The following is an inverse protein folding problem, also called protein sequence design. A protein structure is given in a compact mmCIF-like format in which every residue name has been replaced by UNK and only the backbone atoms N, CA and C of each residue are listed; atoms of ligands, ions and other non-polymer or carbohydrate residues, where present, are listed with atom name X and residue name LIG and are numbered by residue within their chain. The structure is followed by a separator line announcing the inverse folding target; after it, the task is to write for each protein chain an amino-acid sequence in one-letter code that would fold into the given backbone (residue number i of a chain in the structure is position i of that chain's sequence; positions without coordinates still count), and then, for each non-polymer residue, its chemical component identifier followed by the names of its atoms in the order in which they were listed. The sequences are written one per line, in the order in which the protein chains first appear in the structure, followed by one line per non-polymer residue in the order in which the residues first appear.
data_IF_202371393704
#
_entry.id   IF_202371393704
#
_cell.length_a   1.000
_cell.length_b   1.000
_cell.length_c   1.000
_cell.angle_alpha   90.00
_cell.angle_beta   90.00
_cell.angle_gamma   90.00
#
_symmetry.space_group_name_H-M   'P 1'
#
loop_
_entity.id
_entity.type
_entity.pdbx_description
1 polymer ?
#
# COMPACT_ATOMS: atom_id res chain seq x y z
N UNK A 1 11.13 1.29 11.31
CA UNK A 1 10.81 1.88 9.98
C UNK A 1 9.48 1.58 9.73
N UNK A 2 8.78 2.21 9.41
CA UNK A 2 6.99 1.89 8.73
C UNK A 2 7.64 0.76 8.19
N UNK A 3 6.19 -0.46 8.18
CA UNK A 3 6.28 -1.95 7.37
C UNK A 3 5.31 -1.88 5.95
N UNK A 4 5.81 -1.96 5.28
CA UNK A 4 5.37 -1.72 3.60
C UNK A 4 5.26 -3.46 3.60
N UNK A 5 3.90 -3.78 3.07
CA UNK A 5 3.07 -5.38 2.25
C UNK A 5 2.65 -5.11 0.89
N UNK A 6 3.39 -5.55 -0.08
CA UNK A 6 3.46 -5.17 -1.59
C UNK A 6 2.38 -6.70 -2.12
N UNK A 7 1.54 -6.47 -2.74
CA UNK A 7 0.12 -7.42 -2.88
C UNK A 7 0.46 -7.27 -4.31
N UNK A 8 0.86 -8.29 -4.93
CA UNK A 8 0.07 -8.32 -6.56
C UNK A 8 0.88 -9.83 -7.12
N UNK A 9 -0.56 -11.00 -8.31
CA UNK A 9 0.01 -11.73 -8.52
C UNK A 9 0.81 -11.61 -9.71
N UNK A 10 1.76 -10.83 -10.50
CA UNK A 10 3.03 -10.71 -10.84
C UNK A 10 4.00 -10.49 -10.28
N UNK A 11 4.92 -11.71 -10.53
CA UNK A 11 6.23 -11.69 -9.30
C UNK A 11 6.99 -10.59 -9.79
N UNK A 12 7.33 -10.48 -10.48
CA UNK A 12 8.54 -9.55 -11.40
C UNK A 12 7.90 -8.20 -10.86
N UNK A 13 6.68 -8.18 -10.87
CA UNK A 13 6.55 -6.07 -10.04
C UNK A 13 6.84 -6.40 -8.51
N UNK A 14 6.39 -6.96 -7.64
CA UNK A 14 6.82 -7.18 -6.44
C UNK A 14 8.56 -7.27 -6.33
N UNK A 15 8.62 -8.34 -6.94
CA UNK A 15 10.91 -7.78 -6.71
C UNK A 15 11.21 -6.86 -7.87
N UNK A 16 10.36 -6.04 -8.73
CA UNK A 16 10.84 -5.46 -9.51
C UNK A 16 11.33 -3.87 -8.38
N UNK A 17 9.44 -3.47 -7.61
CA UNK A 17 9.55 -2.40 -7.22
C UNK A 17 10.57 -2.86 -5.53
N UNK A 18 10.67 -4.26 -5.00
CA UNK A 18 11.78 -4.14 -3.56
C UNK A 18 13.04 -3.48 -4.44
N UNK A 19 13.39 -4.14 -5.75
CA UNK A 19 15.08 -3.27 -6.27
C UNK A 19 15.13 -2.12 -6.51
N UNK A 20 13.97 -1.76 -7.25
CA UNK A 20 13.85 -0.22 -7.33
C UNK A 20 13.26 1.17 -6.89
N UNK A 21 12.70 0.94 -5.91
CA UNK A 21 12.53 1.70 -5.03
C UNK A 21 13.55 1.93 -3.68
N UNK A 22 13.68 2.94 -3.25
CA UNK A 22 14.79 2.74 -2.15
C UNK A 22 13.83 2.85 -0.97
N UNK A 23 13.04 2.01 -0.59
CA UNK A 23 11.81 2.83 0.88
C UNK A 23 12.35 3.27 2.32
N UNK A 24 14.03 2.80 2.28
CA UNK A 24 14.79 2.87 3.53
C UNK A 24 15.10 4.54 3.52
N UNK A 25 15.17 5.11 2.66
CA UNK A 25 14.75 6.74 2.18
C UNK A 25 13.80 7.48 3.05
N UNK A 26 12.85 6.87 2.83
CA UNK A 26 11.57 7.11 3.66
C UNK A 26 11.28 6.67 4.87
N UNK A 27 12.20 6.12 5.72
CA UNK A 27 12.37 5.39 6.51
C UNK A 27 10.95 4.24 6.70
N UNK A 28 10.99 3.47 5.62
CA UNK A 28 10.05 2.22 5.06
C UNK A 28 11.08 0.70 4.91
N UNK A 29 10.51 -0.16 5.32
CA UNK A 29 10.89 -1.29 4.81
C UNK A 29 9.82 -2.84 3.98
N UNK A 30 9.94 -3.26 2.62
CA UNK A 30 9.16 -4.13 2.53
C UNK A 30 9.25 -5.22 3.53
N UNK A 31 8.40 -5.63 4.62
CA UNK A 31 8.62 -6.70 5.35
C UNK A 31 7.69 -8.01 4.85
N UNK A 32 6.94 -8.33 3.95
CA UNK A 32 6.51 -9.35 2.88
C UNK A 32 6.00 -8.71 1.38
N UNK A 33 5.81 -9.84 0.69
CA UNK A 33 5.25 -10.00 -0.24
C UNK A 33 3.91 -10.69 -0.46
N UNK A 34 2.71 -10.41 -0.64
CA UNK A 34 1.62 -11.44 -0.87
C UNK A 34 1.64 -11.75 -2.67
N UNK A 35 0.80 -12.80 -3.16
CA UNK A 35 0.38 -13.17 -4.26
C UNK A 35 -1.25 -12.44 -4.67
N UNK A 36 -1.60 -13.49 -3.60
CA UNK A 36 -3.39 -12.77 -3.56
C UNK A 36 -3.64 -12.01 -2.55
N UNK A 37 -4.94 -12.15 -2.78
CA UNK A 37 -6.31 -10.63 -1.48
C UNK A 37 -6.05 -11.96 0.05
N UNK A 38 -6.01 -13.08 -0.31
CA UNK A 38 -5.90 -14.10 0.73
C UNK A 38 -4.80 -13.88 1.89
N UNK A 39 -3.65 -14.53 1.23
CA UNK A 39 -2.17 -14.53 1.54
C UNK A 39 -2.15 -12.58 2.06
N UNK A 40 -2.17 -11.81 1.69
CA UNK A 40 -2.41 -10.15 2.24
C UNK A 40 -3.48 -10.16 3.60
N UNK A 41 -4.39 -10.40 3.54
CA UNK A 41 -5.49 -10.51 4.58
C UNK A 41 -4.81 -11.52 5.66
N UNK A 42 -4.49 -12.59 5.35
CA UNK A 42 -3.73 -13.88 6.51
C UNK A 42 -2.29 -12.48 7.33
N UNK A 43 -1.74 -11.87 6.32
CA UNK A 43 -0.83 -11.47 6.85
C UNK A 43 -0.84 -10.57 7.99
N UNK A 44 -1.58 -9.61 6.92
CA UNK A 44 -1.79 -8.26 8.37
C UNK A 44 -3.01 -8.43 9.33
N UNK A 45 -3.21 -9.70 9.15
CA UNK A 45 -4.14 -10.48 10.78
C UNK A 45 -2.88 -10.47 12.05
N UNK A 46 -2.01 -11.07 11.27
CA UNK A 46 -0.83 -11.58 12.49
C UNK A 46 0.31 -10.65 12.23
N UNK A 47 0.71 -9.60 11.44
CA UNK A 47 1.83 -8.55 12.07
C UNK A 47 1.35 -7.34 11.19
N UNK A 48 2.29 -6.30 12.03
CA UNK A 48 1.82 -5.09 11.96
C UNK A 48 2.42 -4.66 10.70
N UNK A 49 1.74 -3.73 9.38
CA UNK A 49 1.64 -2.95 8.38
C UNK A 49 1.44 -1.61 8.60
N UNK A 50 2.22 -0.94 8.02
CA UNK A 50 1.43 0.19 7.94
C UNK A 50 0.89 0.83 6.22
N UNK A 51 1.67 0.16 5.26
CA UNK A 51 1.62 0.71 4.40
C UNK A 51 1.32 -0.45 3.46
N UNK A 52 0.21 -0.96 2.63
CA UNK A 52 -0.43 -1.86 1.77
C UNK A 52 -0.40 -1.27 0.00
N UNK A 53 0.65 -1.59 -0.69
CA UNK A 53 1.00 -0.86 -2.06
C UNK A 53 0.31 -2.58 -3.23
N UNK A 54 -0.76 -2.33 -3.66
CA UNK A 54 -1.39 -3.72 -3.97
C UNK A 54 -2.22 -3.08 -5.46
N UNK A 55 -2.22 -4.35 -6.35
CA UNK A 55 -2.81 -4.07 -7.63
C UNK A 55 -4.22 -4.34 -7.02
N UNK A 56 -5.00 -3.98 -8.26
CA UNK A 56 -6.30 -3.48 -7.84
C UNK A 56 -6.50 -5.46 -8.94
N UNK A 57 -6.36 -5.97 -10.00
CA UNK A 57 -7.06 -7.03 -10.95
C UNK A 57 -6.05 -8.25 -10.45
N UNK A 58 -6.30 -8.84 -9.82
CA UNK A 58 -5.52 -10.48 -8.91
C UNK A 58 -7.05 -11.62 -8.91
N UNK A 59 -6.84 -12.66 -9.10
CA UNK A 59 -7.33 -13.64 -9.38
C UNK A 59 -8.27 -14.06 -7.90
N UNK A 60 -9.34 -14.28 -7.86
CA UNK A 60 -9.83 -14.49 -6.78
C UNK A 60 -10.80 -12.76 -6.51
N UNK A 61 -10.61 -12.91 -5.08
CA UNK A 61 -10.40 -11.51 -4.63
C UNK A 61 -9.87 -10.00 -5.22
N UNK A 62 -10.22 -9.26 -5.38
CA UNK A 62 -9.49 -8.06 -6.37
C UNK A 62 -9.04 -7.45 -4.87
N UNK A 63 -8.73 -6.01 -5.24
CA UNK A 63 -7.28 -4.78 -4.93
C UNK A 63 -8.47 -4.35 -3.51
N UNK A 64 -9.04 -4.13 -4.41
CA UNK A 64 -10.36 -3.25 -4.02
C UNK A 64 -11.22 -3.98 -2.66
N UNK A 65 -11.66 -4.91 -2.88
CA UNK A 65 -12.65 -5.69 -1.90
C UNK A 65 -11.89 -5.81 -0.65
N UNK A 66 -10.58 -6.15 -0.70
CA UNK A 66 -9.37 -6.68 -0.21
C UNK A 66 -8.97 -5.24 0.81
N UNK A 67 -8.79 -4.27 0.12
CA UNK A 67 -8.90 -2.40 0.99
C UNK A 67 -10.04 -2.45 1.96
N UNK A 68 -11.20 -3.08 1.39
CA UNK A 68 -12.45 -2.61 2.03
C UNK A 68 -12.57 -3.62 3.67
N UNK A 69 -12.07 -4.71 3.59
CA UNK A 69 -12.18 -5.61 4.56
C UNK A 69 -10.72 -4.97 5.91
N UNK A 70 -10.02 -4.68 5.38
CA UNK A 70 -8.69 -4.65 5.53
C UNK A 70 -8.93 -3.29 6.51
N UNK A 71 -9.69 -2.00 5.65
CA UNK A 71 -10.22 -1.20 6.61
C UNK A 71 -11.13 -0.86 7.33
N UNK A 72 -11.96 -2.41 7.76
CA UNK A 72 -12.99 -2.30 8.89
C UNK A 72 -12.00 -2.70 10.21
N UNK A 73 -10.92 -3.65 9.68
CA UNK A 73 -10.08 -4.11 11.10
C UNK A 73 -8.92 -3.26 10.90
N UNK A 74 -8.71 -2.28 10.47
CA UNK A 74 -7.29 -1.49 10.59
C UNK A 74 -7.48 0.12 9.97
N UNK A 75 -8.28 0.81 10.61
CA UNK A 75 -8.51 1.92 9.93
C UNK A 75 -7.42 2.77 9.32
N UNK A 76 -6.67 2.69 10.25
CA UNK A 76 -5.18 3.45 9.98
C UNK A 76 -4.32 2.93 8.69
N UNK A 77 -4.46 1.83 8.39
CA UNK A 77 -3.69 1.29 7.22
C UNK A 77 -3.75 1.96 6.38
N UNK A 78 -2.80 2.36 5.60
CA UNK A 78 -2.52 2.96 4.40
C UNK A 78 -2.45 2.34 3.23
N UNK A 79 -3.15 2.79 1.84
CA UNK A 79 -3.03 2.21 1.45
C UNK A 79 -2.49 2.71 -0.46
N UNK A 80 -1.93 2.10 -1.44
CA UNK A 80 -1.83 2.83 -2.63
C UNK A 80 -1.86 1.50 -3.72
N UNK A 81 -2.98 2.14 -4.59
CA UNK A 81 -2.99 0.85 -5.45
C UNK A 81 -2.38 1.10 -6.53
N UNK A 82 -1.79 0.10 -7.53
CA UNK A 82 -1.43 -0.30 -8.70
C UNK A 82 -2.15 -0.75 -9.90
N UNK A 83 -2.93 -0.17 -10.86
CA UNK A 83 -3.65 -0.65 -12.20
C UNK A 83 -3.67 -0.79 -13.17
N UNK A 84 -3.76 -1.13 -13.70
CA UNK A 84 -3.82 -0.97 -15.64
C UNK A 84 -4.53 0.24 -16.04
N UNK A 85 -4.00 0.44 -17.20
CA UNK A 85 -4.51 1.62 -17.79
C UNK A 85 -6.19 1.57 -18.66
N UNK A 86 -6.37 -0.13 -18.41
CA UNK A 86 -8.00 -0.02 -18.97
C UNK A 86 -8.84 -0.11 -17.83
N UNK A 87 -8.25 0.08 -16.28
CA UNK A 87 -9.24 -0.42 -15.23
C UNK A 87 -9.75 0.82 -14.19
N UNK A 88 -10.23 2.18 -15.34
CA UNK A 88 -10.81 3.30 -14.72
C UNK A 88 -11.64 3.20 -13.86
N UNK A 89 -12.68 2.22 -13.99
CA UNK A 89 -14.07 2.37 -13.34
C UNK A 89 -13.52 1.72 -12.04
N UNK A 90 -12.12 1.12 -11.29
CA UNK A 90 -11.89 0.91 -10.30
C UNK A 90 -11.03 2.30 -9.82
N UNK A 91 -10.16 2.63 -10.44
CA UNK A 91 -9.99 4.28 -10.06
C UNK A 91 -10.98 4.78 -9.24
N UNK A 92 -12.29 5.26 -9.61
CA UNK A 92 -13.59 6.10 -9.44
C UNK A 92 -14.08 5.49 -7.55
N UNK A 93 -13.87 4.03 -7.65
CA UNK A 93 -14.42 3.04 -6.72
C UNK A 93 -12.82 3.36 -5.76
N UNK A 94 -11.88 3.55 -5.63
CA UNK A 94 -11.21 3.87 -5.05
C UNK A 94 -10.75 4.87 -3.93
N UNK A 95 -11.39 5.93 -5.25
CA UNK A 95 -11.40 7.46 -4.37
C UNK A 95 -12.90 7.39 -3.40
N UNK A 96 -13.79 6.56 -3.37
CA UNK A 96 -14.50 6.19 -2.58
C UNK A 96 -13.93 5.44 -1.05
N UNK A 97 -12.81 4.67 -1.25
CA UNK A 97 -12.55 3.66 0.01
C UNK A 97 -11.37 4.62 0.47
N UNK A 98 -10.99 6.20 0.37
CA UNK A 98 -10.03 6.65 0.99
C UNK A 98 -8.74 6.03 0.86
N UNK A 99 -8.20 5.75 -0.45
CA UNK A 99 -7.00 5.22 -0.41
C UNK A 99 -6.03 6.43 -0.65
N UNK A 100 -4.58 6.48 -0.24
CA UNK A 100 -3.62 7.23 -0.37
C UNK A 100 -3.25 7.66 -1.67
N UNK A 101 -2.77 7.22 -2.51
CA UNK A 101 -3.11 7.64 -4.09
C UNK A 101 -3.33 6.17 -4.67
N UNK A 102 -3.58 6.41 -6.33
CA UNK A 102 -3.26 5.46 -6.80
C UNK A 102 -2.05 5.48 -8.47
N UNK A 103 -1.67 4.22 -9.09
CA UNK A 103 -0.59 4.79 -9.86
C UNK A 103 -1.19 3.80 -11.08
N UNK A 104 -0.80 4.17 -12.49
CA UNK A 104 -1.18 3.41 -13.64
C UNK A 104 0.20 2.80 -13.71
N UNK A 105 -0.11 1.61 -14.17
CA UNK A 105 0.94 0.63 -14.79
C UNK A 105 2.06 0.64 -16.30
N UNK A 106 2.77 0.96 -16.42
CA UNK A 106 3.81 0.45 -15.73
C UNK A 106 4.34 1.70 -14.87
N UNK A 107 4.56 1.36 -13.25
CA UNK A 107 4.95 2.07 -12.12
C UNK A 107 5.84 2.90 -12.30
N UNK A 108 5.55 4.20 -12.16
CA UNK A 108 6.67 5.29 -12.55
C UNK A 108 7.48 5.70 -11.56
N UNK A 109 8.75 5.69 -11.04
CA UNK A 109 10.09 5.73 -9.97
C UNK A 109 9.57 6.93 -9.25
N UNK A 110 9.46 7.87 -9.71
CA UNK A 110 9.18 9.51 -9.75
C UNK A 110 8.09 9.79 -9.13
N UNK A 111 6.85 9.35 -9.34
CA UNK A 111 5.75 9.55 -9.25
C UNK A 111 5.46 8.66 -7.75
N UNK A 112 5.91 7.45 -8.02
CA UNK A 112 5.91 6.78 -6.60
C UNK A 112 6.51 7.39 -5.27
N UNK A 113 7.94 7.95 -5.75
CA UNK A 113 8.64 8.28 -4.66
C UNK A 113 8.30 9.72 -4.30
N UNK A 114 7.38 10.47 -4.42
CA UNK A 114 6.65 11.76 -4.69
C UNK A 114 5.62 11.42 -3.60
N UNK A 115 4.73 9.96 -3.67
CA UNK A 115 4.25 9.43 -2.78
C UNK A 115 4.24 8.71 -1.73
N UNK A 116 5.32 8.03 -1.45
CA UNK A 116 5.66 7.54 -0.77
C UNK A 116 6.39 8.79 0.44
N UNK A 117 7.17 9.96 -0.10
CA UNK A 117 7.93 11.15 0.76
C UNK A 117 6.50 11.76 1.36
N UNK A 118 5.47 12.02 0.60
CA UNK A 118 4.00 12.39 1.35
C UNK A 118 3.50 11.76 2.53
N UNK A 119 3.62 10.65 2.22
CA UNK A 119 3.11 9.42 3.37
C UNK A 119 4.05 9.41 4.59
N UNK A 120 5.40 9.15 4.05
CA UNK A 120 6.57 9.14 5.11
C UNK A 120 6.57 10.33 6.36
N UNK A 121 6.12 11.90 5.81
CA UNK A 121 5.74 12.98 6.68
C UNK A 121 4.50 12.41 7.23
N UNK A 122 3.31 12.05 6.78
CA UNK A 122 2.25 12.17 7.64
C UNK A 122 2.62 11.15 8.70
N UNK A 123 2.85 10.16 8.37
CA UNK A 123 3.45 8.69 9.27
C UNK A 123 4.18 9.53 10.49
N UNK A 124 5.63 10.32 10.69
CA UNK A 124 5.99 11.10 11.15
C UNK A 124 4.86 12.01 11.85
N UNK A 125 4.42 12.99 11.66
CA UNK A 125 3.85 13.79 12.33
C UNK A 125 2.73 13.12 13.55
N UNK A 126 1.68 12.06 12.62
CA UNK A 126 0.98 11.30 13.65
C UNK A 126 1.94 10.98 14.82
N UNK A 127 3.13 9.99 14.66
CA UNK A 127 3.78 10.04 15.49
C UNK A 127 3.97 10.81 17.03
N UNK A 128 4.25 12.08 15.97
CA UNK A 128 4.72 13.43 17.09
C UNK A 128 3.69 13.72 17.82
N UNK A 129 2.14 13.82 16.92
CA UNK A 129 1.19 13.97 17.83
C UNK A 129 0.76 13.19 19.24
N UNK A 130 1.00 11.98 18.70
CA UNK A 130 0.54 10.91 19.68
C UNK A 130 1.48 11.49 20.88
N UNK A 131 2.90 11.75 20.73
CA UNK A 131 4.03 11.93 21.51
C UNK A 131 3.80 13.25 22.54
N UNK A 132 3.43 14.41 21.57
CA UNK A 132 2.70 14.98 22.26
C UNK A 132 1.61 14.93 23.46
N UNK A 133 0.54 14.35 22.80
CA UNK A 133 -0.89 13.92 23.28
C UNK A 133 -0.35 13.05 24.62
N UNK A 134 0.71 12.52 25.25
CA UNK A 134 1.37 12.04 26.20
C UNK A 134 1.45 12.67 27.03
N UNK A 135 2.28 13.73 26.69
CA UNK A 135 3.39 14.91 27.66
C UNK A 135 2.05 16.18 28.12
#
# INVERSE_FOLDING_TARGET
MHKVLLVDDEYMITEGLKVLIPFEKWNMEVVATANDAEEALDYVKNHPVDLVITDVNMPGMNGLEMIAQMKESLPKLAFIILSGYQEFEYVKKALNLQVADYLVKPVNKVELAAILEKLSQQFDQSSHYQMEAIF
#
